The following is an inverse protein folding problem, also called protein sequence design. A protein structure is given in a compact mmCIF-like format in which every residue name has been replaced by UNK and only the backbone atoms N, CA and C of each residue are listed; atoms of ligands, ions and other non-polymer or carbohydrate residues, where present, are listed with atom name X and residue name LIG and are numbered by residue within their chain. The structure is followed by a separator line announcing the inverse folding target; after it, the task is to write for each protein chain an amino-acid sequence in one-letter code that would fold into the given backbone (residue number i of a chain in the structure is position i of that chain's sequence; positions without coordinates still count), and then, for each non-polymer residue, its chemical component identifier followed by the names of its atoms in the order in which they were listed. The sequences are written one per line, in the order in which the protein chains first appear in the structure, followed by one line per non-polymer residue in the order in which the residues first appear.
data_IF_601900072850
#
_entry.id   IF_601900072850
#
_cell.length_a   1.000
_cell.length_b   1.000
_cell.length_c   1.000
_cell.angle_alpha   90.00
_cell.angle_beta   90.00
_cell.angle_gamma   90.00
#
_symmetry.space_group_name_H-M   'P 1'
#
loop_
_entity.id
_entity.type
_entity.pdbx_description
1 polymer ?
#
# COMPACT_ATOMS: atom_id res chain seq x y z
N UNK A 1 3.52 10.19 -6.76
CA UNK A 1 3.37 10.04 -8.26
C UNK A 1 4.58 9.10 -8.81
N UNK A 2 6.10 8.41 -8.50
CA UNK A 2 6.89 8.15 -8.98
C UNK A 2 6.62 6.46 -8.85
N UNK A 3 6.66 6.18 -7.45
CA UNK A 3 6.46 4.49 -7.23
C UNK A 3 5.28 3.94 -7.72
N UNK A 4 3.84 4.50 -7.90
CA UNK A 4 3.09 3.86 -8.79
C UNK A 4 2.92 3.06 -9.71
N UNK A 5 3.82 3.68 -10.59
CA UNK A 5 3.71 3.74 -12.01
C UNK A 5 4.45 2.13 -12.26
N UNK A 6 5.09 1.43 -11.67
CA UNK A 6 5.28 -0.72 -12.02
C UNK A 6 3.81 -1.19 -11.29
N UNK A 7 3.06 -0.37 -10.41
CA UNK A 7 1.80 -0.61 -9.88
C UNK A 7 0.59 -0.66 -10.68
N UNK A 8 0.61 0.30 -11.21
CA UNK A 8 -0.47 0.57 -12.53
C UNK A 8 -0.25 0.16 -13.79
N UNK A 9 1.01 -0.24 -14.47
CA UNK A 9 1.65 -1.48 -15.42
C UNK A 9 1.20 -2.59 -14.78
N UNK A 10 1.73 -2.85 -13.70
CA UNK A 10 1.17 -4.54 -12.99
C UNK A 10 -0.44 -4.23 -13.29
N UNK A 11 -1.24 -3.76 -12.77
CA UNK A 11 -2.97 -3.92 -12.96
C UNK A 11 -3.49 -3.89 -14.58
N UNK A 12 -2.46 -3.03 -14.79
CA UNK A 12 -2.84 -3.21 -16.79
C UNK A 12 -2.99 -4.89 -17.12
N UNK A 13 -1.46 -4.96 -16.96
CA UNK A 13 -0.85 -6.26 -17.64
C UNK A 13 -1.97 -7.38 -17.16
N UNK A 14 -2.31 -7.36 -15.38
CA UNK A 14 -2.89 -8.33 -15.02
C UNK A 14 -4.12 -8.69 -14.99
N UNK A 15 -4.88 -7.25 -15.36
CA UNK A 15 -6.42 -7.54 -15.75
C UNK A 15 -6.78 -6.80 -17.64
N UNK A 16 -6.23 -6.32 -18.03
CA UNK A 16 -6.27 -6.02 -19.61
C UNK A 16 -6.27 -8.04 -20.52
N UNK A 17 -6.91 -8.01 -21.21
CA UNK A 17 -6.44 -9.28 -22.09
C UNK A 17 -4.67 -9.30 -22.63
N UNK A 18 -4.32 -10.63 -22.88
CA UNK A 18 -2.45 -10.54 -23.07
C UNK A 18 -2.49 -9.95 -24.09
N UNK A 19 -3.83 -10.12 -25.08
CA UNK A 19 -3.57 -9.65 -26.50
C UNK A 19 -3.61 -8.01 -26.87
N UNK A 20 -3.99 -7.39 -25.39
CA UNK A 20 -4.80 -5.88 -25.67
C UNK A 20 -3.36 -4.86 -25.82
N UNK A 21 -3.45 -4.06 -26.67
CA UNK A 21 -2.34 -3.35 -26.97
C UNK A 21 -2.22 -2.47 -25.80
N UNK A 22 -2.47 -2.16 -24.96
CA UNK A 22 -2.37 -1.38 -23.50
C UNK A 22 -1.39 -2.51 -22.50
N UNK A 23 -2.04 -3.88 -22.60
CA UNK A 23 -1.40 -4.92 -21.89
C UNK A 23 0.10 -5.35 -23.00
N UNK A 24 0.05 -5.09 -23.77
CA UNK A 24 1.90 -5.40 -24.80
C UNK A 24 2.63 -4.28 -24.06
N UNK A 25 2.16 -3.04 -24.20
CA UNK A 25 2.89 -1.64 -23.98
C UNK A 25 3.12 -1.76 -22.67
N UNK A 26 2.38 -1.75 -21.85
CA UNK A 26 3.10 -2.23 -20.53
C UNK A 26 3.77 -3.33 -19.64
N UNK A 27 3.51 -4.24 -20.73
CA UNK A 27 4.60 -5.22 -20.39
C UNK A 27 6.13 -4.81 -21.16
N UNK A 28 6.07 -4.68 -22.12
CA UNK A 28 7.58 -4.25 -22.68
C UNK A 28 8.23 -3.14 -21.54
N UNK A 29 7.04 -2.23 -21.35
CA UNK A 29 7.92 -1.23 -20.91
C UNK A 29 8.34 -1.70 -19.00
N UNK A 30 7.60 -2.48 -19.08
CA UNK A 30 8.42 -3.36 -17.47
C UNK A 30 9.38 -4.41 -17.73
N UNK A 31 9.57 -4.87 -18.45
CA UNK A 31 10.52 -5.53 -19.31
C UNK A 31 11.86 -5.09 -19.49
N UNK A 32 11.85 -3.51 -19.80
CA UNK A 32 12.72 -2.75 -20.35
C UNK A 32 12.87 -1.23 -19.02
N UNK A 33 12.39 -1.22 -18.09
CA UNK A 33 12.62 -0.53 -16.98
C UNK A 33 14.16 -0.17 -16.25
N UNK A 34 14.51 -1.90 -16.29
CA UNK A 34 16.10 -1.92 -15.87
C UNK A 34 17.35 -1.74 -16.69
N UNK A 35 16.84 -1.42 -18.10
CA UNK A 35 17.65 -1.76 -18.95
C UNK A 35 18.04 -0.51 -19.52
N UNK A 36 17.54 -0.44 -20.63
CA UNK A 36 17.88 1.59 -21.82
C UNK A 36 16.78 2.29 -21.56
N UNK A 37 15.57 2.21 -20.48
CA UNK A 37 14.66 3.53 -20.66
C UNK A 37 15.26 4.86 -20.54
N UNK A 38 16.32 4.86 -20.38
CA UNK A 38 16.70 6.15 -20.21
C UNK A 38 17.06 6.54 -21.80
N UNK A 39 17.65 5.55 -22.85
CA UNK A 39 17.85 6.21 -24.29
C UNK A 39 16.73 5.50 -25.18
N UNK A 40 15.30 4.92 -24.58
CA UNK A 40 14.73 4.58 -25.78
C UNK A 40 13.47 5.89 -26.21
N UNK A 41 13.43 5.88 -27.42
CA UNK A 41 12.87 7.02 -27.99
C UNK A 41 11.29 6.52 -27.81
N UNK A 42 10.30 7.29 -28.29
CA UNK A 42 8.88 6.90 -28.48
C UNK A 42 8.63 5.94 -29.77
N UNK A 43 9.55 6.25 -30.44
CA UNK A 43 9.79 5.60 -32.21
C UNK A 43 9.91 4.07 -32.29
N UNK A 44 11.22 3.70 -30.92
CA UNK A 44 11.54 2.81 -30.91
C UNK A 44 10.59 1.96 -29.70
N UNK A 45 10.00 2.79 -28.95
CA UNK A 45 8.77 1.95 -27.94
C UNK A 45 7.92 1.46 -28.85
N UNK A 46 7.18 2.36 -29.57
CA UNK A 46 6.05 1.92 -30.88
C UNK A 46 6.48 0.79 -31.55
N UNK A 47 7.96 0.55 -32.04
CA UNK A 47 8.44 -0.53 -32.79
C UNK A 47 8.33 -1.95 -31.51
N UNK A 48 8.79 -1.79 -30.80
CA UNK A 48 8.65 -2.49 -29.49
C UNK A 48 7.73 -3.50 -29.24
N UNK A 49 6.52 -2.31 -29.41
CA UNK A 49 5.39 -2.61 -29.05
C UNK A 49 4.87 -3.41 -30.38
N UNK A 50 5.01 -3.21 -31.65
CA UNK A 50 4.71 -3.26 -33.03
C UNK A 50 3.20 -2.25 -33.26
N UNK A 51 3.42 -0.65 -32.36
CA UNK A 51 2.29 -0.26 -32.61
C UNK A 51 2.43 1.21 -32.98
N UNK A 52 1.68 2.07 -32.95
CA UNK A 52 2.14 3.52 -33.47
C UNK A 52 2.23 4.23 -32.38
N UNK A 53 3.28 5.36 -32.69
CA UNK A 53 3.69 6.50 -32.28
C UNK A 53 2.81 7.06 -31.39
N UNK A 54 1.75 7.21 -32.04
CA UNK A 54 0.47 7.98 -31.52
C UNK A 54 -0.39 7.16 -30.64
N UNK A 55 -0.09 5.65 -30.40
CA UNK A 55 -0.75 4.98 -29.70
C UNK A 55 0.13 4.98 -28.41
N UNK A 56 1.35 5.19 -28.29
CA UNK A 56 2.24 5.11 -27.18
C UNK A 56 1.80 6.57 -26.29
N UNK A 57 1.85 7.68 -26.95
CA UNK A 57 1.35 8.65 -26.77
C UNK A 57 -0.31 8.89 -25.77
N UNK A 58 -0.91 8.47 -26.36
CA UNK A 58 -2.12 7.95 -25.99
C UNK A 58 -2.32 6.75 -24.29
N UNK A 59 -1.44 5.92 -24.84
CA UNK A 59 -1.08 5.22 -23.45
C UNK A 59 -0.62 5.61 -22.32
N UNK A 60 0.61 7.00 -22.48
CA UNK A 60 1.27 7.14 -21.31
C UNK A 60 0.37 8.34 -21.29
N UNK A 61 -0.67 9.12 -21.60
CA UNK A 61 -1.46 10.28 -20.80
C UNK A 61 -2.99 9.60 -20.28
N UNK A 62 -2.98 8.02 -20.68
CA UNK A 62 -3.89 7.60 -20.10
C UNK A 62 -3.18 6.99 -18.42
N UNK A 63 -2.10 6.69 -18.19
CA UNK A 63 -1.49 7.02 -17.10
C UNK A 63 -1.50 7.95 -16.51
N UNK A 64 -1.55 9.31 -16.92
CA UNK A 64 -1.77 10.50 -16.19
C UNK A 64 -0.60 11.43 -16.91
N UNK A 65 0.21 10.85 -17.77
CA UNK A 65 1.37 11.64 -18.32
C UNK A 65 1.17 12.46 -19.17
N UNK A 66 1.63 14.00 -19.14
CA UNK A 66 1.13 14.77 -20.41
C UNK A 66 1.62 14.86 -21.80
N UNK A 67 2.99 14.30 -21.49
CA UNK A 67 3.93 13.69 -22.57
C UNK A 67 5.24 12.17 -22.23
N UNK A 68 5.38 11.73 -23.50
CA UNK A 68 6.03 10.77 -23.15
C UNK A 68 7.46 10.82 -22.93
N UNK A 69 8.19 12.21 -23.20
CA UNK A 69 9.06 12.36 -22.31
C UNK A 69 9.58 12.99 -20.56
N UNK A 70 7.96 12.98 -20.25
CA UNK A 70 7.73 13.48 -19.03
C UNK A 70 7.80 11.70 -18.56
N UNK A 71 6.93 10.55 -19.02
CA UNK A 71 6.90 9.45 -18.79
C UNK A 71 8.22 8.78 -18.38
N UNK A 72 8.90 9.17 -19.34
CA UNK A 72 9.85 8.30 -19.58
C UNK A 72 11.37 8.94 -18.15
N UNK A 73 11.18 10.22 -18.24
CA UNK A 73 11.48 10.86 -16.84
C UNK A 73 11.44 10.11 -15.73
N UNK A 74 10.32 10.22 -15.49
CA UNK A 74 9.42 9.56 -14.15
C UNK A 74 9.80 7.47 -13.72
N UNK A 75 10.25 7.24 -15.30
CA UNK A 75 10.62 5.75 -15.08
C UNK A 75 12.53 6.08 -14.57
N UNK A 76 12.75 6.94 -15.20
CA UNK A 76 14.58 7.26 -14.77
C UNK A 76 14.85 7.43 -13.28
N UNK A 77 13.77 8.92 -12.50
CA UNK A 77 13.70 9.01 -11.70
C UNK A 77 13.54 7.82 -10.85
N UNK A 78 12.55 6.27 -11.23
CA UNK A 78 11.96 5.32 -10.01
C UNK A 78 13.61 4.58 -10.30
N UNK A 79 14.13 4.50 -11.05
CA UNK A 79 15.50 3.96 -11.06
C UNK A 79 16.68 4.23 -9.97
N UNK A 80 16.65 5.31 -9.98
CA UNK A 80 17.67 5.95 -8.90
C UNK A 80 17.10 6.03 -7.41
N UNK A 81 15.51 6.17 -7.35
CA UNK A 81 14.78 6.03 -6.19
C UNK A 81 15.10 4.70 -5.74
N UNK A 82 14.73 3.51 -6.21
CA UNK A 82 14.75 2.46 -6.10
C UNK A 82 16.24 1.78 -5.68
N UNK A 83 17.06 2.23 -6.22
CA UNK A 83 18.32 2.29 -5.42
C UNK A 83 18.89 2.83 -4.23
N UNK A 84 17.96 3.66 -4.06
CA UNK A 84 18.38 4.42 -2.61
C UNK A 84 17.49 3.96 -1.21
N UNK A 85 15.66 3.62 -1.65
CA UNK A 85 15.49 2.72 -0.94
C UNK A 85 14.88 1.52 -0.68
N UNK A 86 15.48 0.55 -1.75
CA UNK A 86 15.41 -0.94 -1.72
C UNK A 86 16.63 -0.81 -0.69
N UNK A 87 17.54 -0.38 -0.92
CA UNK A 87 18.89 -0.78 0.22
C UNK A 87 18.39 -0.86 1.88
N UNK A 88 17.54 -0.08 2.20
CA UNK A 88 16.99 0.13 3.65
C UNK A 88 16.02 -0.99 4.21
N UNK A 89 14.55 -1.21 3.31
CA UNK A 89 14.03 -2.25 3.59
C UNK A 89 13.66 -3.50 3.08
N UNK A 90 13.88 -3.86 2.03
CA UNK A 90 13.51 -5.15 1.14
C UNK A 90 14.08 -5.88 0.79
N UNK A 91 15.52 -5.87 0.93
CA UNK A 91 16.50 -7.07 0.39
C UNK A 91 17.86 -6.76 1.30
N UNK A 92 17.47 -7.33 2.85
CA UNK A 92 18.25 -6.94 3.37
C UNK A 92 18.98 -8.43 3.93
N UNK A 93 18.53 -9.95 3.20
CA UNK A 93 19.05 -10.95 3.05
C UNK A 93 19.76 -11.31 2.10
N UNK A 94 21.08 -11.21 2.01
CA UNK A 94 22.19 -11.74 1.23
C UNK A 94 22.23 -13.11 1.27
N UNK A 95 21.90 -13.89 0.52
CA UNK A 95 22.06 -15.08 -0.04
C UNK A 95 23.07 -15.62 -0.55
N UNK A 96 24.20 -16.35 -0.95
CA UNK A 96 25.18 -16.83 -1.59
C UNK A 96 25.70 -16.87 -0.68
N UNK A 97 25.73 -16.78 0.90
CA UNK A 97 26.74 -17.00 2.08
C UNK A 97 27.00 -18.87 2.30
N UNK A 98 28.16 -18.78 2.99
CA UNK A 98 28.17 -20.47 3.41
C UNK A 98 26.64 -21.01 4.28
N UNK A 99 26.28 -19.85 5.36
CA UNK A 99 25.29 -20.17 6.04
C UNK A 99 23.53 -19.62 5.43
N UNK A 100 23.13 -20.06 4.34
CA UNK A 100 22.01 -19.26 4.45
C UNK A 100 21.10 -19.63 5.30
N UNK A 101 20.85 -20.93 5.72
CA UNK A 101 20.18 -21.63 6.80
C UNK A 101 20.07 -20.68 7.96
N UNK A 102 21.49 -20.56 8.40
CA UNK A 102 21.64 -19.31 9.67
C UNK A 102 20.88 -18.26 9.71
N UNK A 103 20.70 -17.44 8.20
CA UNK A 103 20.29 -16.17 8.20
C UNK A 103 18.37 -16.52 8.14
N UNK A 104 18.04 -17.46 7.45
CA UNK A 104 17.21 -17.74 7.46
C UNK A 104 16.45 -18.06 9.16
N UNK A 105 16.93 -18.66 10.02
CA UNK A 105 16.57 -19.11 11.32
C UNK A 105 16.99 -17.84 11.95
N UNK A 106 17.94 -16.38 11.65
CA UNK A 106 17.77 -15.45 12.49
C UNK A 106 16.84 -14.61 12.29
N UNK A 107 16.48 -14.82 10.73
CA UNK A 107 15.17 -13.97 10.46
C UNK A 107 14.08 -14.14 11.08
N UNK A 108 13.49 -15.27 11.53
CA UNK A 108 12.58 -16.33 11.85
C UNK A 108 12.13 -15.91 13.27
N UNK A 109 13.92 -15.98 14.05
CA UNK A 109 13.57 -15.72 15.36
C UNK A 109 13.43 -14.33 15.62
N UNK A 110 13.96 -13.34 14.86
CA UNK A 110 13.66 -12.07 15.02
C UNK A 110 12.42 -11.64 15.24
N UNK A 111 11.43 -11.77 13.80
CA UNK A 111 10.13 -11.81 13.64
C UNK A 111 9.19 -12.52 14.92
N UNK A 112 9.78 -13.64 15.27
CA UNK A 112 9.28 -14.50 16.29
C UNK A 112 8.83 -13.42 17.64
N UNK A 113 10.55 -13.15 17.92
CA UNK A 113 10.63 -12.27 19.38
C UNK A 113 9.36 -11.02 19.07
N UNK A 114 9.79 -10.12 17.93
CA UNK A 114 8.44 -9.27 17.90
C UNK A 114 7.36 -9.55 18.00
N UNK A 115 6.85 -10.64 17.35
CA UNK A 115 5.50 -10.84 17.20
C UNK A 115 5.11 -10.85 18.73
N UNK A 116 6.15 -11.76 19.67
CA UNK A 116 5.47 -12.33 21.11
C UNK A 116 5.67 -11.10 21.58
N UNK A 117 6.08 -10.35 21.49
CA UNK A 117 6.04 -8.87 22.18
C UNK A 117 5.07 -7.92 21.83
N UNK A 118 4.67 -7.91 21.16
CA UNK A 118 3.34 -7.08 20.45
C UNK A 118 2.52 -7.83 20.65
N UNK A 119 2.00 -9.50 20.58
CA UNK A 119 1.26 -9.78 21.48
C UNK A 119 0.90 -9.73 22.92
N UNK A 120 2.16 -9.49 23.96
CA UNK A 120 2.33 -9.85 25.36
C UNK A 120 1.26 -7.60 25.48
N UNK A 121 2.12 -7.27 24.50
CA UNK A 121 1.43 -5.47 24.81
C UNK A 121 0.13 -5.11 24.34
N UNK A 122 -0.24 -5.92 23.10
CA UNK A 122 -1.59 -5.88 22.48
C UNK A 122 -2.75 -5.32 23.16
N UNK A 123 -3.00 -4.26 23.48
CA UNK A 123 -4.35 -3.78 23.86
C UNK A 123 -5.53 -4.32 23.13
N UNK A 124 -6.43 -5.22 23.58
CA UNK A 124 -7.64 -6.02 23.07
C UNK A 124 -8.82 -4.76 23.30
N UNK A 125 -8.78 -4.13 24.14
CA UNK A 125 -9.63 -2.31 24.55
C UNK A 125 -9.81 -1.88 23.34
N UNK A 126 -8.57 -1.37 22.44
CA UNK A 126 -8.48 -0.85 21.74
C UNK A 126 -8.87 -1.34 20.73
N UNK A 127 -8.58 -2.48 20.07
CA UNK A 127 -9.13 -3.45 18.78
C UNK A 127 -10.57 -3.28 18.75
N UNK A 128 -11.35 -3.47 20.65
CA UNK A 128 -12.81 -3.92 20.05
C UNK A 128 -13.54 -2.19 19.87
N UNK A 129 -12.49 -1.19 20.69
CA UNK A 129 -13.17 0.21 20.33
C UNK A 129 -13.06 0.32 18.90
N UNK A 130 -11.87 -0.17 18.13
CA UNK A 130 -12.04 0.40 16.34
C UNK A 130 -12.91 -0.87 15.71
N UNK A 131 -12.78 -1.65 16.06
CA UNK A 131 -14.01 -2.67 15.58
C UNK A 131 -15.71 -2.33 15.38
N UNK A 132 -15.93 -1.67 17.40
CA UNK A 132 -17.10 -0.65 16.82
C UNK A 132 -16.80 0.28 16.28
N UNK A 133 -15.95 1.14 16.12
CA UNK A 133 -16.14 2.15 15.19
C UNK A 133 -16.08 1.86 13.49
N UNK A 134 -16.04 0.62 13.56
CA UNK A 134 -16.54 0.16 11.86
C UNK A 134 -17.58 -0.37 12.01
N UNK A 135 -18.16 -0.95 12.61
CA UNK A 135 -18.95 -1.22 12.70
C UNK A 135 -20.52 0.00 12.79
N UNK A 136 -20.32 0.70 14.16
CA UNK A 136 -21.53 1.36 14.15
C UNK A 136 -21.39 2.72 12.75
N UNK A 137 -20.36 3.23 11.98
CA UNK A 137 -19.70 3.94 10.94
C UNK A 137 -20.72 3.66 9.86
N UNK A 138 -21.61 4.21 8.84
CA UNK A 138 -21.51 4.00 7.86
C UNK A 138 -20.62 4.05 6.68
N UNK A 139 -20.21 4.93 6.48
CA UNK A 139 -18.89 5.31 5.71
C UNK A 139 -17.49 5.03 6.40
N UNK A 140 -16.62 4.00 5.42
CA UNK A 140 -15.79 3.57 5.80
C UNK A 140 -14.47 3.96 4.74
N UNK A 141 -13.80 4.38 4.98
CA UNK A 141 -12.80 5.14 4.37
C UNK A 141 -11.34 4.25 4.57
N UNK A 142 -10.57 3.32 3.97
CA UNK A 142 -9.44 2.48 4.37
C UNK A 142 -8.18 3.41 3.43
N UNK A 143 -6.90 3.55 3.99
CA UNK A 143 -5.74 4.27 3.30
C UNK A 143 -4.65 3.34 3.55
N UNK A 144 -3.56 3.25 2.58
CA UNK A 144 -2.52 2.29 2.60
C UNK A 144 -2.14 2.36 1.31
N UNK A 145 -0.90 1.64 0.91
CA UNK A 145 0.30 1.55 -0.17
C UNK A 145 0.79 -0.24 -0.32
N UNK A 146 1.18 -0.75 -1.15
CA UNK A 146 2.07 -1.70 -1.27
C UNK A 146 1.38 -2.57 -0.41
N UNK A 147 2.34 -3.40 1.10
CA UNK A 147 1.97 -4.81 1.73
C UNK A 147 1.03 -3.95 2.86
N UNK A 148 1.04 -2.52 3.35
CA UNK A 148 -0.37 -2.53 3.91
C UNK A 148 -1.28 -1.90 3.43
N UNK A 149 -1.71 -1.86 1.73
CA UNK A 149 -2.73 -2.09 0.84
C UNK A 149 -3.36 -3.65 0.56
N UNK A 150 -2.37 -4.51 0.61
CA UNK A 150 -2.79 -5.98 1.16
C UNK A 150 -3.52 -6.17 1.84
N UNK A 151 -2.64 -5.73 2.93
CA UNK A 151 -3.92 -5.84 4.51
C UNK A 151 -4.58 -5.81 4.38
N UNK A 152 -4.84 -4.14 3.64
CA UNK A 152 -6.81 -3.49 3.73
C UNK A 152 -7.48 -4.35 3.03
N UNK A 153 -7.08 -4.68 1.93
CA UNK A 153 -8.10 -5.30 0.93
C UNK A 153 -8.80 -6.59 1.24
N UNK A 154 -7.41 -7.97 2.38
CA UNK A 154 -8.05 -8.39 3.13
C UNK A 154 -9.13 -8.47 4.14
N UNK A 155 -9.04 -7.46 5.01
CA UNK A 155 -9.84 -6.70 6.09
C UNK A 155 -10.92 -6.27 5.31
N UNK A 156 -11.24 -5.67 4.24
CA UNK A 156 -12.32 -5.28 3.23
C UNK A 156 -13.31 -6.47 3.18
N UNK A 157 -12.28 -7.24 2.58
CA UNK A 157 -12.93 -8.51 1.80
C UNK A 157 -13.61 -9.16 3.00
N UNK A 158 -12.97 -9.36 4.26
CA UNK A 158 -13.76 -9.72 5.52
C UNK A 158 -14.83 -9.22 5.92
N UNK A 159 -14.76 -8.24 6.10
CA UNK A 159 -15.80 -7.06 6.63
C UNK A 159 -16.76 -7.05 5.86
N UNK A 160 -16.81 -7.28 4.33
CA UNK A 160 -17.75 -7.29 3.45
C UNK A 160 -18.59 -8.59 3.60
N UNK A 161 -18.10 -9.55 3.91
CA UNK A 161 -18.28 -11.18 4.05
C UNK A 161 -19.14 -11.12 5.25
N UNK A 162 -18.93 -9.81 6.27
CA UNK A 162 -20.06 -9.73 7.76
C UNK A 162 -20.83 -8.64 7.30
N UNK A 163 -21.13 -8.27 6.26
CA UNK A 163 -22.27 -7.18 5.83
C UNK A 163 -21.78 -6.23 6.15
N UNK A 164 -20.60 -5.78 6.15
CA UNK A 164 -19.79 -4.34 6.18
C UNK A 164 -19.43 -3.50 5.13
N UNK A 165 -19.60 -2.85 4.36
CA UNK A 165 -19.13 -1.88 3.76
C UNK A 165 -18.04 -0.95 3.62
N UNK A 166 -16.80 -1.12 2.87
CA UNK A 166 -15.53 -0.30 3.09
C UNK A 166 -14.63 -0.16 2.37
N UNK A 167 -14.65 1.50 1.64
CA UNK A 167 -13.99 1.80 0.35
C UNK A 167 -12.54 1.40 0.54
N UNK A 168 -11.78 0.94 -0.68
CA UNK A 168 -10.31 0.84 -0.53
C UNK A 168 -10.15 1.29 -1.98
N UNK A 169 -9.47 2.40 -2.39
CA UNK A 169 -8.74 2.45 -3.93
C UNK A 169 -6.97 1.91 -3.80
N UNK A 170 -6.87 1.34 -4.61
CA UNK A 170 -5.42 0.94 -4.69
C UNK A 170 -4.12 1.97 -5.35
N UNK A 171 -4.97 2.88 -6.14
CA UNK A 171 -3.84 3.43 -6.81
C UNK A 171 -3.88 5.06 -6.18
N UNK A 172 -2.61 5.78 -5.88
CA UNK A 172 -2.30 6.98 -5.42
C UNK A 172 -3.82 8.05 -5.72
N UNK A 173 -3.71 8.28 -7.18
CA UNK A 173 -4.71 9.28 -7.69
C UNK A 173 -6.11 8.70 -7.16
N UNK A 174 -6.25 7.27 -7.02
CA UNK A 174 -7.89 6.91 -6.40
C UNK A 174 -7.81 7.44 -4.94
N UNK A 175 -7.32 7.06 -4.66
CA UNK A 175 -7.46 7.34 -2.77
C UNK A 175 -7.19 8.88 -2.45
N UNK A 176 -6.35 9.89 -3.19
CA UNK A 176 -6.60 11.02 -3.32
C UNK A 176 -8.33 11.53 -3.11
N UNK A 177 -8.91 10.84 -4.33
CA UNK A 177 -10.45 11.22 -5.04
C UNK A 177 -11.51 10.31 -3.85
N UNK A 178 -10.42 9.45 -3.11
CA UNK A 178 -11.40 9.22 -2.54
C UNK A 178 -11.57 9.82 -1.25
N UNK A 179 -10.18 10.26 -0.03
CA UNK A 179 -10.35 11.15 0.32
C UNK A 179 -11.13 12.65 0.54
N UNK A 180 -11.22 12.89 -1.02
CA UNK A 180 -12.07 14.31 -1.13
C UNK A 180 -13.50 13.69 -1.29
N UNK A 181 -13.39 12.94 -1.05
CA UNK A 181 -15.02 12.61 -0.93
C UNK A 181 -15.82 11.90 -0.29
N UNK A 182 -14.70 11.91 0.92
CA UNK A 182 -15.29 11.87 2.05
C UNK A 182 -15.85 12.41 3.06
N UNK A 183 -17.27 12.09 3.01
CA UNK A 183 -18.01 13.04 4.84
C UNK A 183 -17.68 13.25 5.89
N UNK A 184 -17.94 13.97 6.51
CA UNK A 184 -17.83 14.53 7.63
C UNK A 184 -17.88 13.55 9.21
N UNK A 185 -18.81 12.70 9.04
CA UNK A 185 -19.35 12.19 9.85
C UNK A 185 -18.73 10.31 9.32
N UNK A 186 -17.47 10.37 8.26
CA UNK A 186 -16.91 9.17 7.64
C UNK A 186 -15.59 8.73 8.87
N UNK A 187 -15.15 7.09 8.78
CA UNK A 187 -14.01 6.42 9.56
C UNK A 187 -13.08 6.14 8.58
N UNK A 188 -11.95 7.11 8.55
CA UNK A 188 -10.72 7.06 8.04
C UNK A 188 -9.76 6.16 9.14
N UNK A 189 -9.26 4.87 8.38
CA UNK A 189 -8.70 4.08 8.58
C UNK A 189 -7.03 3.67 7.47
N UNK A 190 -5.96 4.35 7.96
CA UNK A 190 -4.72 4.59 7.71
C UNK A 190 -4.01 3.21 8.54
N UNK A 191 -3.31 2.21 7.48
CA UNK A 191 -2.28 1.13 7.86
C UNK A 191 -0.92 2.05 6.97
N UNK A 192 0.14 2.49 8.33
CA UNK A 192 1.08 3.02 7.79
C UNK A 192 2.19 2.49 8.88
N UNK A 193 2.79 1.61 8.16
CA UNK A 193 3.78 0.84 9.24
C UNK A 193 4.97 1.51 9.98
N UNK A 194 6.11 2.23 8.98
CA UNK A 194 6.87 3.28 9.52
C UNK A 194 6.38 4.43 9.65
N UNK A 195 4.97 4.96 9.18
CA UNK A 195 5.08 6.34 8.52
C UNK A 195 4.69 6.64 7.27
N UNK A 196 5.45 6.04 6.75
CA UNK A 196 5.65 6.62 4.90
C UNK A 196 4.48 6.71 4.55
N UNK A 197 3.25 6.62 4.68
CA UNK A 197 2.12 6.51 3.81
C UNK A 197 1.93 8.59 4.47
N UNK A 198 2.15 8.95 5.59
CA UNK A 198 2.18 10.40 6.39
C UNK A 198 3.22 11.13 5.64
N UNK A 199 4.38 11.10 5.83
CA UNK A 199 5.35 11.41 5.11
C UNK A 199 5.29 11.92 3.58
N UNK A 200 4.94 10.84 2.66
CA UNK A 200 4.65 10.70 1.46
C UNK A 200 3.39 11.40 1.04
N UNK A 201 2.62 11.35 1.63
CA UNK A 201 1.16 11.38 1.29
C UNK A 201 0.10 12.36 2.37
N UNK A 202 0.85 13.15 2.57
CA UNK A 202 0.38 14.67 3.73
C UNK A 202 -0.60 15.04 2.98
N UNK A 203 -0.86 15.04 1.97
CA UNK A 203 -2.04 16.03 1.10
C UNK A 203 -3.68 14.87 1.34
N UNK A 204 -3.21 13.94 0.91
CA UNK A 204 -4.87 12.89 1.71
C UNK A 204 -5.18 13.07 3.20
N UNK A 205 -3.83 13.44 3.96
CA UNK A 205 -4.40 13.40 5.07
C UNK A 205 -4.67 14.48 5.76
N UNK A 206 -4.67 15.43 4.77
CA UNK A 206 -4.74 17.14 5.43
C UNK A 206 -6.12 17.03 4.95
N UNK A 207 -6.29 16.43 3.89
CA UNK A 207 -7.53 16.36 3.16
C UNK A 207 -8.89 15.71 4.43
N UNK A 208 -8.47 14.44 4.55
CA UNK A 208 -9.28 14.21 5.21
C UNK A 208 -9.64 14.57 6.93
N UNK A 209 -8.42 15.66 7.27
CA UNK A 209 -8.92 16.44 8.41
C UNK A 209 -9.87 17.54 8.07
N UNK A 210 -9.39 18.06 6.80
CA UNK A 210 -9.94 19.49 6.37
C UNK A 210 -11.86 18.56 6.51
N UNK A 211 -11.91 17.74 5.80
CA UNK A 211 -13.43 17.06 5.40
C UNK A 211 -13.89 16.68 7.40
N UNK A 212 -13.22 16.29 8.17
CA UNK A 212 -13.46 16.39 9.79
C UNK A 212 -14.32 15.17 9.89
N UNK A 213 -14.47 13.84 8.98
CA UNK A 213 -14.73 12.51 9.62
C UNK A 213 -13.63 12.18 10.69
N UNK A 214 -13.37 11.33 11.07
CA UNK A 214 -12.63 10.14 12.38
C UNK A 214 -11.68 10.01 11.56
N UNK A 215 -10.17 9.70 11.80
CA UNK A 215 -9.21 9.08 11.78
C UNK A 215 -8.61 8.35 12.91
N UNK A 216 -8.26 7.41 12.17
CA UNK A 216 -7.29 5.93 12.72
C UNK A 216 -6.33 5.65 12.12
N UNK A 217 -5.01 5.93 12.82
CA UNK A 217 -3.91 5.68 12.69
C UNK A 217 -3.32 4.16 13.12
N UNK A 218 -3.19 3.28 12.30
CA UNK A 218 -2.60 2.02 12.74
C UNK A 218 -0.98 2.27 12.35
N UNK A 219 0.20 1.73 13.43
CA UNK A 219 1.40 2.39 12.99
C UNK A 219 2.42 1.68 13.90
N UNK A 220 3.46 1.49 13.49
CA UNK A 220 4.59 1.28 15.07
C UNK A 220 5.41 1.96 15.01
N UNK A 221 5.49 3.48 14.46
CA UNK A 221 6.24 4.46 14.90
C UNK A 221 5.76 5.25 15.55
N UNK A 222 6.45 5.91 16.95
CA UNK A 222 5.78 6.72 18.06
C UNK A 222 6.40 7.92 18.10
N UNK A 223 7.46 8.46 16.91
CA UNK A 223 7.87 8.98 16.29
C UNK A 223 7.15 10.41 15.03
N UNK A 224 6.41 9.95 14.75
CA UNK A 224 5.61 10.37 13.97
C UNK A 224 4.66 11.41 14.57
N UNK A 225 5.45 12.92 14.31
CA UNK A 225 4.83 13.82 14.60
C UNK A 225 3.21 14.02 14.05
N UNK A 226 3.48 13.57 12.95
CA UNK A 226 1.33 13.56 12.48
C UNK A 226 0.62 13.00 13.17
N UNK A 227 0.67 11.57 13.75
CA UNK A 227 0.36 10.43 14.50
C UNK A 227 -0.71 11.85 15.56
N UNK A 228 -0.25 13.00 16.68
CA UNK A 228 -0.89 13.51 17.15
C UNK A 228 -2.24 14.31 16.43
N UNK A 229 -2.27 14.09 15.57
CA UNK A 229 -3.30 14.56 14.81
C UNK A 229 -5.01 13.69 14.40
N UNK A 230 -3.89 12.51 14.48
CA UNK A 230 -5.63 11.70 14.40
C UNK A 230 -6.23 11.52 16.09
N UNK A 231 -7.47 11.31 15.24
CA UNK A 231 -8.31 11.12 16.30
C UNK A 231 -8.14 9.80 17.03
N UNK A 232 -7.50 8.83 16.91
CA UNK A 232 -6.86 7.52 17.26
C UNK A 232 -5.55 6.90 16.50
N UNK A 233 -5.04 6.61 17.30
CA UNK A 233 -3.47 5.87 17.24
C UNK A 233 -3.68 4.69 17.95
N UNK A 234 -3.51 3.37 16.86
CA UNK A 234 -3.08 2.33 17.39
C UNK A 234 -1.64 1.96 17.10
N UNK A 235 -0.78 1.48 18.08
CA UNK A 235 0.48 1.27 18.08
C UNK A 235 0.67 -0.42 17.88
N UNK A 236 1.49 -1.25 17.13
CA UNK A 236 2.25 -2.38 16.37
C UNK A 236 3.06 -2.29 17.46
N UNK A 237 3.08 -1.90 18.62
CA UNK A 237 3.84 -2.66 19.82
C UNK A 237 5.38 -1.47 19.78
N UNK A 238 6.21 -1.92 20.06
CA UNK A 238 7.63 -1.70 20.36
C UNK A 238 8.07 -1.16 18.75
N UNK A 239 8.76 -0.43 18.79
CA UNK A 239 9.82 -0.46 17.22
C UNK A 239 10.76 -1.29 17.29
N UNK A 240 10.69 -1.91 16.07
CA UNK A 240 12.10 -2.65 15.62
C UNK A 240 12.39 -2.67 14.37
N UNK A 241 11.89 -2.70 13.54
CA UNK A 241 12.09 -2.50 12.14
C UNK A 241 11.05 -2.59 11.22
N UNK A 242 11.66 -2.61 9.82
CA UNK A 242 9.99 -2.35 8.99
C UNK A 242 10.08 -3.83 8.62
N UNK A 243 10.71 -4.80 8.44
CA UNK A 243 10.79 -6.05 8.06
C UNK A 243 9.29 -6.77 9.69
N UNK A 244 9.76 -6.60 10.81
CA UNK A 244 9.21 -7.31 11.99
C UNK A 244 7.95 -6.33 12.05
N UNK A 245 7.95 -4.49 11.14
CA UNK A 245 6.70 -3.99 11.53
C UNK A 245 5.39 -4.75 10.48
N UNK A 246 5.94 -4.85 9.46
CA UNK A 246 5.13 -5.97 8.71
C UNK A 246 4.24 -6.94 8.93
N UNK A 247 4.93 -7.55 9.69
CA UNK A 247 4.50 -8.99 10.30
C UNK A 247 3.45 -8.73 11.49
N UNK A 248 4.14 -7.49 12.49
CA UNK A 248 2.81 -7.31 13.50
C UNK A 248 1.59 -6.98 13.05
N UNK A 249 1.68 -5.92 11.58
CA UNK A 249 0.81 -5.60 10.66
C UNK A 249 -0.03 -6.49 10.68
N UNK A 250 0.22 -7.40 9.81
CA UNK A 250 -0.51 -8.78 9.57
C UNK A 250 -1.14 -9.20 10.55
N UNK A 251 -0.38 -9.69 11.66
CA UNK A 251 -0.61 -10.42 12.57
C UNK A 251 -2.26 -9.49 13.39
N UNK A 252 -2.33 -8.05 13.67
CA UNK A 252 -3.08 -7.03 14.35
C UNK A 252 -4.01 -6.87 13.14
N UNK A 253 -3.85 -7.29 11.92
CA UNK A 253 -4.85 -6.84 10.47
C UNK A 253 -5.79 -8.72 10.71
N UNK A 254 -5.24 -9.55 11.14
CA UNK A 254 -5.59 -11.15 11.52
C UNK A 254 -6.98 -10.98 12.84
N UNK A 255 -6.14 -10.28 13.39
CA UNK A 255 -6.89 -10.22 14.99
C UNK A 255 -8.44 -9.09 14.88
N UNK A 256 -7.76 -7.91 14.19
CA UNK A 256 -8.86 -7.48 13.91
C UNK A 256 -10.16 -8.16 12.85
N UNK A 257 -9.75 -8.44 12.16
CA UNK A 257 -10.70 -9.65 11.22
C UNK A 257 -11.56 -10.48 12.41
N UNK A 258 -10.94 -11.35 12.71
CA UNK A 258 -11.55 -12.34 13.56
C UNK A 258 -12.33 -11.49 15.15
N UNK A 259 -11.89 -10.59 15.63
CA UNK A 259 -12.50 -10.00 16.72
C UNK A 259 -13.75 -9.21 15.69
N UNK A 260 -13.39 -8.59 15.06
CA UNK A 260 -15.22 -7.79 14.09
C UNK A 260 -16.19 -9.50 13.80
N UNK A 261 -16.09 -10.35 12.97
CA UNK A 261 -16.29 -11.59 12.74
C UNK A 261 -16.91 -12.17 14.19
N UNK A 262 -16.65 -11.86 14.98
CA UNK A 262 -17.02 -13.10 16.01
C UNK A 262 -18.11 -11.89 16.98
N UNK A 263 -17.76 -10.48 16.97
CA UNK A 263 -19.00 -9.96 17.20
C UNK A 263 -19.30 -9.12 16.69
N UNK A 264 -19.45 -9.33 15.37
CA UNK A 264 -20.66 -8.55 14.52
C UNK A 264 -21.07 -9.43 13.48
N UNK A 265 -20.44 -10.71 12.95
CA UNK A 265 -20.11 -11.37 11.66
C UNK A 265 -21.53 -12.71 11.79
N UNK A 266 -22.43 -12.27 10.79
CA UNK A 266 -23.86 -13.39 11.02
C UNK A 266 -23.34 -14.58 10.15
N UNK A 267 -22.27 -15.07 11.61
CA UNK A 267 -22.10 -16.60 10.91
C UNK A 267 -23.29 -17.56 11.30
N UNK A 268 -23.96 -17.46 10.56
CA UNK A 268 -25.37 -18.61 10.63
C UNK A 268 -24.39 -19.87 11.02
N UNK A 269 -24.34 -20.28 12.11
CA UNK A 269 -24.24 -21.45 12.69
C UNK A 269 -25.57 -22.78 11.40
#
# INVERSE_FOLDING_TARGET
MVRDLIYQLQIIVNTEGVDETNSTIARVILENLDKDMENISIMELADLCYTSISTISRFVKKLGYTSFNEFKLKCIEKRRLDSEILVDNEFNLCFGSRDDKGLVIGLAQSIGESLMNFADKLNLEEVDQLIQMIHETKEINLFGFHLSGYFIQNLQYHLFLAGKFASYACLEGDQEKLAEMSATDSLSIIFSVDGNFLRNKSEIFFTLKKNGGKIVLVTQNPALKMAGQCDYVYYLGDYKGATEGRYKLQLYTEILINRYCQKYGQIKK
#
